data_IF_723289756951
#
_entry.id   IF_723289756951
#
_cell.length_a   1.000
_cell.length_b   1.000
_cell.length_c   1.000
_cell.angle_alpha   90.00
_cell.angle_beta   90.00
_cell.angle_gamma   90.00
#
_symmetry.space_group_name_H-M   'P 1'
#
loop_
_entity.id
_entity.type
_entity.pdbx_description
1 polymer ?
#
# COMPACT_ATOMS: atom_id res chain seq x y z
N UNK A 1 18.03 18.16 -6.77
CA UNK A 1 18.87 17.42 -7.65
C UNK A 1 19.00 17.79 -9.03
N UNK A 2 20.10 17.88 -9.72
CA UNK A 2 20.56 18.02 -11.76
C UNK A 2 20.52 16.79 -12.33
N UNK A 3 20.80 16.21 -13.18
CA UNK A 3 20.31 15.19 -14.06
C UNK A 3 21.44 16.01 -15.43
N UNK A 4 22.53 15.19 -16.13
CA UNK A 4 23.12 15.24 -17.29
C UNK A 4 23.01 14.11 -18.19
N UNK A 5 22.79 14.04 -19.29
CA UNK A 5 22.49 13.10 -20.33
C UNK A 5 23.29 12.61 -20.97
N UNK A 6 24.20 11.52 -21.07
CA UNK A 6 24.44 11.15 -22.18
C UNK A 6 24.14 10.07 -23.14
N UNK A 7 24.19 10.42 -24.42
CA UNK A 7 23.37 9.96 -25.47
C UNK A 7 24.49 8.78 -26.08
N UNK A 8 23.98 7.82 -25.87
CA UNK A 8 25.10 6.80 -26.79
C UNK A 8 24.32 6.11 -27.83
N UNK A 9 25.03 5.39 -29.16
CA UNK A 9 24.41 4.63 -29.60
C UNK A 9 23.05 3.80 -29.63
N UNK A 10 23.40 2.81 -28.36
CA UNK A 10 22.63 2.37 -27.63
C UNK A 10 21.96 2.45 -25.85
N UNK A 11 21.87 3.76 -25.69
CA UNK A 11 21.31 4.33 -24.52
C UNK A 11 21.12 5.48 -24.41
N UNK A 12 20.56 6.05 -23.42
CA UNK A 12 20.73 7.44 -22.39
C UNK A 12 20.65 7.43 -21.28
N UNK A 13 22.11 7.63 -20.53
CA UNK A 13 22.52 7.59 -19.49
C UNK A 13 22.41 8.91 -18.76
N UNK A 14 21.86 8.62 -17.61
CA UNK A 14 21.68 9.98 -16.19
C UNK A 14 22.44 9.72 -15.83
N UNK A 15 23.15 11.01 -14.87
CA UNK A 15 24.46 10.91 -14.31
C UNK A 15 23.71 12.33 -13.57
N UNK A 16 23.97 11.79 -11.91
CA UNK A 16 23.71 12.98 -11.07
C UNK A 16 24.37 13.99 -10.77
N UNK A 17 24.40 15.13 -10.87
CA UNK A 17 24.82 16.58 -10.75
C UNK A 17 24.00 17.26 -9.34
N UNK A 18 25.32 18.57 -8.97
CA UNK A 18 24.93 18.82 -7.49
C UNK A 18 23.81 20.14 -8.07
N UNK A 19 22.49 20.01 -7.40
CA UNK A 19 21.51 20.62 -7.92
C UNK A 19 21.42 22.88 -7.23
N UNK A 20 20.90 23.34 -8.10
CA UNK A 20 21.30 24.69 -7.36
C UNK A 20 20.72 25.00 -5.81
N UNK A 21 20.07 24.26 -5.55
CA UNK A 21 19.36 24.39 -4.18
C UNK A 21 20.35 23.60 -2.93
N UNK A 22 21.66 22.88 -3.44
CA UNK A 22 22.11 22.22 -2.96
C UNK A 22 22.91 22.67 -1.62
N UNK A 23 23.43 24.33 -2.20
CA UNK A 23 24.08 25.49 -0.93
C UNK A 23 23.27 25.92 0.41
N UNK A 24 22.06 25.58 -0.24
CA UNK A 24 20.95 26.09 0.83
C UNK A 24 20.32 24.97 1.86
N UNK A 25 21.01 23.80 1.20
CA UNK A 25 20.91 22.94 2.41
C UNK A 25 21.87 22.69 2.97
N UNK A 26 23.34 22.94 2.59
CA UNK A 26 24.31 22.52 3.55
C UNK A 26 24.99 23.93 4.13
N UNK A 27 24.30 25.26 3.84
CA UNK A 27 24.01 25.76 4.84
C UNK A 27 22.78 26.44 5.85
N UNK A 28 22.40 25.33 5.67
CA UNK A 28 21.41 24.32 7.11
C UNK A 28 20.21 26.00 6.50
N UNK A 29 19.83 26.56 5.86
CA UNK A 29 18.69 27.53 5.36
C UNK A 29 17.21 26.44 5.14
N UNK A 30 17.46 25.50 4.77
CA UNK A 30 17.02 24.46 4.09
C UNK A 30 16.59 23.30 4.86
N UNK A 31 15.84 22.60 5.27
CA UNK A 31 15.11 21.82 6.18
C UNK A 31 14.49 21.01 5.05
N UNK A 32 15.22 19.45 4.74
CA UNK A 32 14.63 18.57 4.04
C UNK A 32 14.04 17.68 4.74
N UNK A 33 12.85 16.99 4.40
CA UNK A 33 11.67 16.17 4.96
C UNK A 33 11.72 15.04 3.74
N UNK A 34 12.29 13.59 4.77
CA UNK A 34 11.88 12.18 3.63
C UNK A 34 11.28 10.96 4.58
N UNK A 35 10.22 11.16 3.64
CA UNK A 35 9.15 10.40 3.66
C UNK A 35 9.89 8.87 2.91
N UNK A 36 10.23 7.63 3.52
CA UNK A 36 10.77 6.65 3.21
C UNK A 36 9.51 5.30 3.36
N UNK A 37 8.66 5.33 2.48
CA UNK A 37 7.87 4.32 1.81
C UNK A 37 8.53 2.90 1.67
N UNK A 38 8.40 2.40 3.01
CA UNK A 38 8.35 0.95 2.89
C UNK A 38 7.38 -0.06 2.77
N UNK A 39 7.17 -0.74 1.00
CA UNK A 39 5.71 -1.36 1.29
C UNK A 39 5.49 -2.20 2.25
N UNK A 40 4.19 -1.71 3.36
CA UNK A 40 4.18 -2.01 4.61
C UNK A 40 3.49 -3.16 4.24
N UNK A 41 4.11 -4.15 5.51
CA UNK A 41 3.79 -5.14 6.10
C UNK A 41 2.93 -4.71 7.43
N UNK A 42 1.66 -4.54 7.17
CA UNK A 42 0.91 -4.00 8.23
C UNK A 42 0.96 -3.25 9.23
N UNK A 43 0.07 -1.93 8.84
CA UNK A 43 -0.51 -1.14 9.82
C UNK A 43 -1.35 -0.30 9.64
N UNK A 44 -2.59 -0.22 10.12
CA UNK A 44 -3.46 0.53 9.98
C UNK A 44 -3.09 2.22 9.78
N UNK A 45 -3.47 2.75 8.47
CA UNK A 45 -2.62 4.48 8.46
C UNK A 45 -2.69 4.85 7.12
N UNK A 46 -4.43 5.59 7.09
CA UNK A 46 -4.19 5.76 5.53
C UNK A 46 -4.18 6.60 5.29
N UNK A 47 -3.24 6.33 4.13
CA UNK A 47 -2.69 7.27 2.45
C UNK A 47 -2.72 6.82 1.82
N UNK A 48 -3.84 7.56 1.28
CA UNK A 48 -3.23 8.34 -0.28
C UNK A 48 -2.59 7.56 -1.43
N UNK A 49 -3.82 6.34 -2.34
CA UNK A 49 -3.40 5.85 -3.11
C UNK A 49 -3.41 6.22 -4.36
N UNK A 50 -1.95 6.38 -4.73
CA UNK A 50 -1.44 6.64 -6.44
C UNK A 50 -2.28 6.05 -7.21
N UNK A 51 -2.39 6.74 -8.06
CA UNK A 51 -3.97 6.44 -9.33
C UNK A 51 -4.00 4.73 -10.32
N UNK A 52 -3.17 4.01 -9.75
CA UNK A 52 -3.54 2.45 -10.42
C UNK A 52 -4.23 1.80 -8.69
N UNK A 53 -5.55 2.09 -9.86
CA UNK A 53 -7.11 0.63 -9.38
C UNK A 53 -6.42 0.80 -8.14
N UNK A 54 -7.65 1.45 -7.20
CA UNK A 54 -7.88 1.80 -5.67
C UNK A 54 -8.18 -0.07 -5.63
N UNK A 55 -7.21 -0.82 -5.25
CA UNK A 55 -7.60 -2.21 -4.75
C UNK A 55 -8.33 -2.20 -3.62
N UNK A 56 -9.97 -2.75 -3.89
CA UNK A 56 -11.08 -2.91 -2.89
C UNK A 56 -9.86 -3.48 -1.54
N UNK A 57 -10.29 -3.31 -0.09
CA UNK A 57 -9.95 -3.62 1.02
C UNK A 57 -9.83 -5.35 1.13
N UNK A 58 -10.27 -6.19 0.50
CA UNK A 58 -10.83 -7.18 -0.01
C UNK A 58 -9.95 -7.98 -0.82
N UNK A 59 -9.73 -7.12 -1.99
CA UNK A 59 -8.73 -7.56 -3.37
C UNK A 59 -7.06 -7.67 -2.18
N UNK A 60 -6.99 -6.83 -1.45
CA UNK A 60 -5.50 -6.72 -1.15
C UNK A 60 -5.45 -7.48 0.30
N UNK A 61 -5.96 -8.54 1.05
CA UNK A 61 -6.56 -9.69 1.71
C UNK A 61 -5.60 -10.92 0.63
N UNK A 62 -6.94 -10.98 0.17
CA UNK A 62 -6.80 -12.10 -0.98
C UNK A 62 -5.75 -12.14 -1.78
N UNK A 63 -4.90 -11.04 -2.21
CA UNK A 63 -3.65 -10.97 -2.63
C UNK A 63 -2.82 -11.37 -1.46
N UNK A 64 -2.59 -11.01 -0.05
CA UNK A 64 -1.94 -11.39 1.04
C UNK A 64 -2.06 -13.06 1.24
N UNK A 65 -3.28 -13.90 0.96
CA UNK A 65 -3.59 -15.29 0.99
C UNK A 65 -2.95 -16.16 -0.16
N UNK A 66 -2.99 -14.96 -1.57
CA UNK A 66 -2.07 -15.92 -2.46
C UNK A 66 -0.61 -15.79 -1.91
N UNK A 67 -0.24 -15.16 -1.65
CA UNK A 67 1.66 -15.12 -0.80
C UNK A 67 1.86 -16.15 -0.18
N UNK A 68 0.49 -15.59 0.85
CA UNK A 68 0.52 -16.86 1.96
C UNK A 68 0.76 -18.82 1.34
N UNK A 69 -0.15 -18.62 0.52
CA UNK A 69 -0.53 -19.82 -0.07
C UNK A 69 1.10 -20.32 -1.24
N UNK A 70 1.47 -19.56 -1.64
CA UNK A 70 2.56 -19.12 -1.99
C UNK A 70 4.19 -20.24 -1.86
N UNK A 71 4.07 -19.76 -0.14
CA UNK A 71 4.97 -19.68 1.05
C UNK A 71 4.78 -20.97 1.25
N UNK A 72 3.45 -21.07 1.73
CA UNK A 72 2.75 -23.11 2.22
C UNK A 72 3.38 -23.73 1.47
N UNK A 73 2.57 -23.36 0.22
CA UNK A 73 3.21 -24.75 -0.65
C UNK A 73 4.48 -25.42 -1.08
N UNK A 74 5.48 -24.49 -0.42
CA UNK A 74 6.95 -24.97 -1.34
C UNK A 74 7.43 -23.99 -2.40
N UNK A 75 6.85 -22.69 -2.78
CA UNK A 75 7.22 -21.78 -3.56
C UNK A 75 6.56 -22.21 -4.88
N UNK A 76 5.48 -22.27 -5.29
CA UNK A 76 4.56 -22.33 -6.27
C UNK A 76 4.59 -21.07 -6.48
N UNK A 77 4.22 -20.62 -7.61
CA UNK A 77 4.44 -19.19 -8.06
C UNK A 77 3.08 -18.32 -7.57
N UNK A 78 2.94 -17.40 -6.61
CA UNK A 78 1.68 -17.23 -6.81
C UNK A 78 0.74 -16.51 -7.76
N UNK A 79 0.80 -16.10 -8.90
CA UNK A 79 0.30 -16.35 -10.10
C UNK A 79 -0.94 -17.30 -10.33
N UNK A 80 0.09 -19.05 -10.28
CA UNK A 80 -0.21 -20.60 -10.13
C UNK A 80 -1.10 -20.43 -9.31
N UNK A 81 -1.56 -19.72 -8.14
CA UNK A 81 -2.46 -20.16 -6.96
C UNK A 81 -3.66 -19.25 -7.26
N UNK A 82 -3.14 -18.07 -7.44
CA UNK A 82 -4.69 -17.09 -7.83
C UNK A 82 -4.25 -15.76 -8.50
N UNK A 83 -4.84 -15.54 -9.67
CA UNK A 83 -4.64 -14.84 -10.68
C UNK A 83 -4.91 -13.61 -10.37
N UNK A 84 -4.37 -12.56 -10.61
CA UNK A 84 -4.75 -10.76 -10.24
C UNK A 84 -6.65 -10.52 -10.85
N UNK A 85 -6.35 -11.09 -12.07
CA UNK A 85 -8.13 -10.71 -12.47
C UNK A 85 -8.91 -11.77 -11.92
N UNK A 86 -8.97 -13.14 -11.41
CA UNK A 86 -9.95 -13.68 -10.28
C UNK A 86 -9.80 -13.14 -8.90
N UNK A 87 -8.36 -12.30 -8.29
CA UNK A 87 -8.48 -11.48 -6.79
C UNK A 87 -9.63 -10.69 -7.40
N UNK A 88 -9.67 -9.48 -8.39
CA UNK A 88 -10.68 -8.55 -8.45
C UNK A 88 -11.76 -9.29 -8.63
N UNK A 89 -12.45 -10.31 -9.66
CA UNK A 89 -13.63 -10.87 -9.72
C UNK A 89 -14.01 -11.03 -8.35
N UNK A 90 -12.93 -11.43 -7.63
CA UNK A 90 -13.82 -12.43 -6.21
C UNK A 90 -13.94 -10.45 -5.58
N UNK A 91 -13.41 -10.25 -4.98
CA UNK A 91 -13.93 -8.41 -4.26
C UNK A 91 -14.64 -8.23 -5.12
N UNK A 92 -14.93 -8.03 -6.19
CA UNK A 92 -16.54 -7.50 -6.62
C UNK A 92 -17.36 -8.74 -6.44
N UNK A 93 -17.53 -9.58 -6.61
CA UNK A 93 -18.72 -10.71 -6.66
C UNK A 93 -18.73 -11.43 -5.22
N UNK A 94 -18.24 -11.29 -4.63
CA UNK A 94 -17.89 -12.03 -3.28
C UNK A 94 -18.58 -13.19 -3.45
N UNK A 95 -18.19 -13.75 -3.61
CA UNK A 95 -19.01 -15.52 -3.59
C UNK A 95 -19.39 -16.20 -2.02
N UNK A 96 -19.80 -16.09 -1.41
CA UNK A 96 -20.06 -16.88 0.03
C UNK A 96 -20.69 -17.91 -0.39
N UNK A 97 -20.46 -18.74 -1.24
CA UNK A 97 -20.77 -20.34 -1.51
C UNK A 97 -19.77 -20.72 -2.44
N UNK A 98 -19.21 -22.05 -2.02
CA UNK A 98 -18.51 -22.95 -2.70
C UNK A 98 -18.70 -23.12 -3.95
N UNK A 99 -20.04 -23.18 -4.72
CA UNK A 99 -20.54 -23.29 -5.92
C UNK A 99 -19.98 -22.63 -6.97
N UNK A 100 -20.24 -21.18 -6.44
CA UNK A 100 -19.58 -19.83 -7.15
C UNK A 100 -18.40 -19.39 -6.81
N UNK A 101 -17.63 -19.85 -6.01
CA UNK A 101 -16.19 -20.04 -6.08
C UNK A 101 -15.71 -20.99 -6.96
N UNK A 102 -16.38 -22.38 -7.16
CA UNK A 102 -15.62 -22.95 -8.07
C UNK A 102 -15.48 -22.32 -9.47
N UNK A 103 -16.85 -21.72 -9.85
CA UNK A 103 -17.39 -21.29 -11.56
C UNK A 103 -15.93 -19.99 -11.54
N UNK A 104 -15.31 -19.51 -10.49
CA UNK A 104 -14.84 -18.48 -10.75
C UNK A 104 -13.06 -18.83 -10.83
N UNK A 105 -12.81 -19.60 -9.81
CA UNK A 105 -11.59 -20.20 -9.63
C UNK A 105 -11.25 -21.69 -10.54
N UNK A 106 -12.12 -22.35 -10.57
CA UNK A 106 -11.74 -23.99 -10.88
C UNK A 106 -12.17 -24.70 -9.35
N UNK A 107 -12.36 -25.73 -9.35
CA UNK A 107 -12.40 -26.92 -9.33
C UNK A 107 -11.47 -27.16 -8.28
N UNK A 108 -10.09 -27.54 -9.09
CA UNK A 108 -9.23 -28.10 -7.96
C UNK A 108 -8.82 -26.94 -7.44
N UNK A 109 -8.34 -25.94 -7.60
CA UNK A 109 -8.37 -24.63 -6.96
C UNK A 109 -8.75 -24.72 -5.67
N UNK A 110 -10.52 -24.09 -5.81
CA UNK A 110 -11.17 -24.33 -5.09
C UNK A 110 -11.05 -25.15 -4.02
N UNK A 111 -10.95 -26.87 -4.23
CA UNK A 111 -10.90 -27.66 -3.13
C UNK A 111 -9.44 -27.72 -2.27
N UNK A 112 -8.62 -26.83 -2.88
CA UNK A 112 -6.96 -26.55 -2.11
C UNK A 112 -7.30 -25.61 -0.99
N UNK A 113 -7.61 -24.17 -1.86
CA UNK A 113 -7.30 -23.27 -1.01
C UNK A 113 -8.90 -22.17 -0.93
N UNK A 114 -10.19 -23.09 -0.98
CA UNK A 114 -11.42 -22.61 -1.53
C UNK A 114 -12.02 -22.21 -0.08
N UNK A 115 -12.32 -23.06 1.10
CA UNK A 115 -12.29 -22.94 2.41
C UNK A 115 -11.49 -21.50 2.81
N UNK A 116 -10.62 -21.04 2.66
CA UNK A 116 -9.73 -20.11 3.53
C UNK A 116 -10.07 -18.82 2.94
N UNK A 117 -10.36 -19.09 1.25
CA UNK A 117 -10.71 -17.73 0.81
C UNK A 117 -12.24 -17.19 1.27
N UNK A 118 -12.83 -18.56 1.47
CA UNK A 118 -14.31 -18.28 1.57
C UNK A 118 -14.45 -17.54 3.14
N UNK A 119 -13.49 -18.18 4.01
CA UNK A 119 -13.33 -17.84 5.70
C UNK A 119 -12.87 -16.05 5.41
N UNK A 120 -11.99 -15.83 4.69
CA UNK A 120 -11.26 -14.51 4.67
C UNK A 120 -12.61 -13.35 4.18
N UNK A 121 -13.26 -13.73 3.36
CA UNK A 121 -14.40 -13.16 2.77
C UNK A 121 -15.89 -12.98 3.60
N UNK A 122 -15.63 -13.85 4.09
CA UNK A 122 -16.96 -13.78 5.40
C UNK A 122 -16.27 -12.84 6.20
N UNK A 123 -14.77 -12.97 7.11
CA UNK A 123 -14.48 -12.13 8.32
C UNK A 123 -14.47 -10.85 7.69
N UNK A 124 -13.88 -10.32 6.07
CA UNK A 124 -14.15 -8.90 6.08
C UNK A 124 -15.34 -8.65 5.67
N UNK A 125 -16.88 -9.16 5.44
CA UNK A 125 -17.65 -8.78 5.44
C UNK A 125 -18.17 -8.68 6.71
N UNK A 126 -18.29 -9.30 7.78
CA UNK A 126 -18.24 -9.18 9.28
C UNK A 126 -17.43 -8.10 9.88
N UNK A 127 -16.36 -7.52 9.63
CA UNK A 127 -15.72 -6.81 9.88
C UNK A 127 -16.09 -4.96 9.53
N UNK A 128 -17.05 -5.46 8.62
CA UNK A 128 -17.45 -4.17 7.63
C UNK A 128 -18.86 -3.88 8.14
N UNK A 129 -19.50 -4.67 8.51
CA UNK A 129 -20.58 -4.83 9.17
C UNK A 129 -21.06 -3.84 10.15
N UNK A 130 -19.69 -4.12 11.14
CA UNK A 130 -19.77 -3.33 12.26
C UNK A 130 -19.37 -1.61 12.33
N UNK A 131 -18.95 -1.33 11.19
CA UNK A 131 -19.03 0.10 10.72
C UNK A 131 -20.37 0.88 9.98
N UNK A 132 -21.25 0.14 9.69
CA UNK A 132 -22.59 0.64 9.33
C UNK A 132 -23.84 1.04 10.14
N UNK A 133 -23.66 0.84 11.06
CA UNK A 133 -24.97 0.95 12.64
C UNK A 133 -24.49 2.29 12.89
N UNK A 134 -24.38 2.98 11.97
CA UNK A 134 -24.40 4.41 12.99
C UNK A 134 -25.10 5.65 11.98
N UNK A 135 -26.83 4.90 11.48
CA UNK A 135 -27.95 5.72 10.61
C UNK A 135 -27.87 7.61 12.03
N UNK A 136 -27.49 8.33 11.28
CA UNK A 136 -27.67 9.79 11.04
C UNK A 136 -29.26 9.75 12.29
N UNK A 137 -29.02 11.07 13.17
CA UNK A 137 -30.12 11.70 13.22
C UNK A 137 -29.73 13.19 13.94
N UNK A 138 -29.40 14.72 13.06
CA UNK A 138 -29.60 15.85 13.78
C UNK A 138 -29.22 16.68 13.36
N UNK A 139 -29.81 17.58 12.92
CA UNK A 139 -29.39 19.11 12.14
C UNK A 139 -28.54 19.90 12.97
N UNK A 140 -27.77 21.02 12.44
CA UNK A 140 -27.58 22.13 12.78
C UNK A 140 -27.02 23.07 13.84
N UNK A 141 -25.71 23.48 13.88
CA UNK A 141 -25.83 24.86 13.92
C UNK A 141 -24.00 25.11 14.00
N UNK A 142 -23.80 26.66 13.13
CA UNK A 142 -22.59 27.38 13.69
C UNK A 142 -21.23 27.29 13.65
N UNK A 143 -21.00 28.68 12.47
CA UNK A 143 -19.38 29.08 12.79
C UNK A 143 -18.53 28.76 13.76
N UNK A 144 -17.31 28.35 13.43
CA UNK A 144 -16.07 29.14 14.27
C UNK A 144 -14.73 28.84 13.99
N UNK A 145 -13.81 29.69 13.41
CA UNK A 145 -12.72 29.65 13.25
C UNK A 145 -11.75 29.34 14.81
N UNK A 146 -10.37 28.45 14.39
CA UNK A 146 -9.19 28.42 15.22
C UNK A 146 -8.83 27.44 15.44
N UNK A 147 -7.80 27.28 14.75
CA UNK A 147 -6.21 27.63 15.74
C UNK A 147 -4.98 26.13 15.45
N UNK A 148 -3.95 26.32 15.07
CA UNK A 148 -3.08 25.67 14.53
C UNK A 148 -2.71 25.38 16.45
N UNK A 149 -2.37 23.75 16.53
CA UNK A 149 -1.58 23.61 17.60
C UNK A 149 -0.54 22.89 17.04
N UNK A 150 1.15 23.06 16.92
CA UNK A 150 2.09 22.29 16.66
C UNK A 150 2.58 21.22 17.83
N UNK A 151 2.26 20.32 17.41
CA UNK A 151 3.26 18.89 18.04
C UNK A 151 4.94 18.85 18.00
N UNK A 152 5.52 19.43 18.84
CA UNK A 152 6.97 19.11 18.77
C UNK A 152 7.62 17.45 18.59
N UNK A 153 8.34 17.03 17.65
CA UNK A 153 9.06 15.74 17.75
C UNK A 153 10.09 16.08 17.59
N UNK A 154 11.07 15.04 18.05
CA UNK A 154 12.64 14.98 17.79
C UNK A 154 13.59 15.49 16.77
N UNK A 155 14.20 16.60 16.64
CA UNK A 155 15.09 16.71 16.20
C UNK A 155 16.21 15.56 16.23
N UNK A 156 16.95 14.92 15.49
CA UNK A 156 18.18 14.24 14.89
C UNK A 156 19.01 15.13 14.23
N UNK A 157 20.18 15.08 15.20
CA UNK A 157 21.55 15.71 15.07
C UNK A 157 22.54 14.88 14.61
N UNK A 158 22.83 14.36 13.32
CA UNK A 158 23.89 13.61 13.44
C UNK A 158 25.30 14.49 12.85
N UNK A 159 25.82 14.41 14.11
CA UNK A 159 27.88 14.95 13.85
C UNK A 159 28.60 13.45 12.98
N UNK A 160 28.54 14.31 12.00
CA UNK A 160 29.58 13.17 10.84
C UNK A 160 30.82 13.74 11.77
N UNK A 161 31.47 12.98 12.48
CA UNK A 161 32.80 12.88 12.83
C UNK A 161 33.78 12.60 11.70
N UNK A 162 34.95 13.75 10.77
CA UNK A 162 35.31 13.82 9.91
C UNK A 162 36.75 13.35 10.90
N UNK A 163 37.46 12.15 9.78
CA UNK A 163 39.02 11.57 9.86
C UNK A 163 39.43 11.87 8.49
N UNK A 164 40.77 12.96 8.35
CA UNK A 164 41.19 13.08 7.19
C UNK A 164 42.14 12.18 7.19
N UNK A 165 42.42 11.49 5.57
CA UNK A 165 43.69 11.22 5.59
C UNK A 165 43.49 11.12 3.94
#
# INVERSE_FOLDING_TARGET
MKEEFQHTAYATNAYVTIGPLAKQVTQGKKIVKVEVCSSPKNNHGAMKSSKRSRSSGLEFKLDELRKEFSSSHGGIFPHSVLSTCQIRILGAQKPMLMEELEKIIGKLKTQKYGSRILEEIVNYESKHHCDNDIVDEGQVSGSGASEMLRSKKALIVIDSSGDEE
#
